data_IF_663710851982
#
_entry.id   IF_663710851982
#
_cell.length_a   1.000
_cell.length_b   1.000
_cell.length_c   1.000
_cell.angle_alpha   90.00
_cell.angle_beta   90.00
_cell.angle_gamma   90.00
#
_symmetry.space_group_name_H-M   'P 1'
#
loop_
_entity.id
_entity.type
_entity.pdbx_description
1 polymer ?
#
# COMPACT_ATOMS: atom_id res chain seq x y z
N UNK A 1 13.18 -3.54 -32.26
CA UNK A 1 13.25 -4.67 -31.46
C UNK A 1 13.66 -4.84 -29.84
N UNK A 2 14.93 -3.95 -29.87
CA UNK A 2 15.37 -3.70 -28.39
C UNK A 2 14.34 -2.69 -27.57
N UNK A 3 13.45 -2.52 -27.65
CA UNK A 3 11.90 -1.35 -26.96
C UNK A 3 11.17 -2.55 -26.27
N UNK A 4 10.83 -3.50 -26.90
CA UNK A 4 9.52 -4.25 -26.43
C UNK A 4 9.76 -4.82 -25.40
N UNK A 5 11.03 -5.34 -25.25
CA UNK A 5 11.33 -5.89 -23.90
C UNK A 5 11.65 -5.36 -22.75
N UNK A 6 11.44 -3.94 -22.81
CA UNK A 6 11.99 -2.95 -21.60
C UNK A 6 10.35 -2.65 -21.37
N UNK A 7 8.91 -2.64 -21.95
CA UNK A 7 7.82 -2.61 -20.88
C UNK A 7 6.99 -3.50 -20.29
N UNK A 8 8.05 -4.80 -20.04
CA UNK A 8 7.87 -6.02 -19.13
C UNK A 8 8.53 -5.92 -18.29
N UNK A 9 10.01 -5.64 -18.41
CA UNK A 9 11.04 -5.73 -17.94
C UNK A 9 11.12 -4.88 -16.77
N UNK A 10 10.85 -3.26 -17.18
CA UNK A 10 11.64 -2.28 -16.39
C UNK A 10 9.96 -2.22 -15.17
N UNK A 11 8.70 -2.20 -15.27
CA UNK A 11 7.86 -2.51 -14.45
C UNK A 11 7.65 -3.72 -13.46
N UNK A 12 8.71 -4.50 -14.13
CA UNK A 12 8.67 -5.73 -12.95
C UNK A 12 9.97 -5.54 -11.86
N UNK A 13 11.15 -5.03 -12.40
CA UNK A 13 12.15 -4.43 -11.51
C UNK A 13 11.61 -3.22 -10.56
N UNK A 14 11.08 -2.52 -11.13
CA UNK A 14 10.08 -1.32 -9.89
C UNK A 14 9.33 -2.16 -9.25
N UNK A 15 9.05 -3.18 -9.45
CA UNK A 15 7.69 -3.79 -8.44
C UNK A 15 8.77 -4.96 -7.58
N UNK A 16 9.78 -5.34 -7.88
CA UNK A 16 10.65 -6.30 -6.83
C UNK A 16 11.60 -5.34 -6.00
N UNK A 17 12.37 -3.58 -6.81
CA UNK A 17 12.69 -3.27 -5.74
C UNK A 17 11.89 -2.19 -5.08
N UNK A 18 10.56 -2.04 -5.73
CA UNK A 18 9.94 -1.29 -4.28
C UNK A 18 9.61 -2.31 -2.92
N UNK A 19 9.05 -3.84 -3.61
CA UNK A 19 9.54 -4.45 -2.09
C UNK A 19 10.35 -4.70 -1.33
N UNK A 20 11.50 -4.59 -1.88
CA UNK A 20 12.60 -4.20 -1.27
C UNK A 20 12.98 -3.46 -0.82
N UNK A 21 12.56 -2.28 -0.81
CA UNK A 21 12.42 -1.16 -0.39
C UNK A 21 11.85 -1.15 0.80
N UNK A 22 10.35 -1.66 1.01
CA UNK A 22 9.49 -1.73 1.56
C UNK A 22 9.75 -2.47 3.03
N UNK A 23 10.59 -3.84 2.46
CA UNK A 23 11.09 -5.33 3.24
C UNK A 23 12.25 -4.42 3.91
N UNK A 24 13.17 -3.73 3.34
CA UNK A 24 14.02 -3.23 4.23
C UNK A 24 13.99 -1.98 5.09
N UNK A 25 13.02 -1.16 4.74
CA UNK A 25 12.89 -0.11 5.74
C UNK A 25 12.35 -1.12 7.13
N UNK A 26 10.84 -1.84 6.80
CA UNK A 26 10.36 -2.67 8.06
C UNK A 26 11.30 -3.24 8.73
N UNK A 27 12.69 -4.23 7.95
CA UNK A 27 13.38 -4.98 8.67
C UNK A 27 14.48 -3.94 9.64
N UNK A 28 14.34 -2.73 9.32
CA UNK A 28 15.39 -1.69 9.95
C UNK A 28 14.33 -1.46 11.37
N UNK A 29 13.15 -0.93 11.08
CA UNK A 29 12.20 -0.84 12.54
C UNK A 29 12.02 -1.32 13.35
N UNK A 30 11.95 -2.73 12.91
CA UNK A 30 10.99 -3.86 13.54
C UNK A 30 11.37 -5.28 13.18
N UNK A 31 12.96 -5.41 12.33
CA UNK A 31 13.20 -7.23 12.29
C UNK A 31 12.28 -7.97 11.53
N UNK A 32 12.81 -8.94 11.56
CA UNK A 32 12.50 -10.06 10.00
C UNK A 32 11.28 -10.20 10.15
N UNK A 33 10.41 -9.96 10.87
CA UNK A 33 8.75 -10.75 11.44
C UNK A 33 7.92 -9.09 10.73
N UNK A 34 8.52 -8.26 10.67
CA UNK A 34 8.06 -6.67 10.53
C UNK A 34 8.22 -6.94 9.05
N UNK A 35 9.21 -7.35 8.26
CA UNK A 35 9.22 -7.28 6.73
C UNK A 35 8.81 -8.20 6.45
N UNK A 36 8.68 -9.71 6.69
CA UNK A 36 7.94 -10.07 6.21
C UNK A 36 6.15 -9.89 6.26
N UNK A 37 5.89 -9.10 7.26
CA UNK A 37 4.45 -8.55 7.63
C UNK A 37 4.17 -7.43 6.17
N UNK A 38 5.04 -6.45 6.05
CA UNK A 38 5.39 -5.28 5.26
C UNK A 38 4.93 -5.78 3.97
N UNK A 39 6.31 -6.39 3.46
CA UNK A 39 5.55 -7.14 2.04
C UNK A 39 4.58 -7.67 1.49
N UNK A 40 4.20 -8.72 2.01
CA UNK A 40 3.03 -9.84 2.27
C UNK A 40 2.15 -8.15 2.42
N UNK A 41 1.75 -7.36 3.11
CA UNK A 41 0.84 -6.25 3.31
C UNK A 41 0.57 -5.51 1.69
N UNK A 42 2.16 -5.14 1.06
CA UNK A 42 2.01 -4.74 -0.18
C UNK A 42 1.46 -5.21 -1.43
N UNK A 43 1.79 -6.93 -1.20
CA UNK A 43 1.15 -8.09 -1.85
C UNK A 43 -0.22 -7.83 -1.97
N UNK A 44 -0.89 -8.00 -0.74
CA UNK A 44 -2.41 -7.96 -0.98
C UNK A 44 -2.95 -6.55 -1.38
N UNK A 45 -1.97 -5.43 -0.70
CA UNK A 45 -2.93 -4.09 -1.34
C UNK A 45 -2.82 -4.04 -3.10
N UNK A 46 -1.49 -4.70 -3.61
CA UNK A 46 -1.73 -4.71 -4.98
C UNK A 46 -3.30 -5.77 -5.54
N UNK A 47 -3.50 -6.46 -4.78
CA UNK A 47 -4.85 -7.04 -5.21
C UNK A 47 -6.22 -6.05 -5.70
N UNK A 48 -5.88 -5.02 -4.91
CA UNK A 48 -7.07 -3.96 -4.85
C UNK A 48 -6.67 -2.94 -6.18
N UNK A 49 -5.51 -2.43 -5.82
CA UNK A 49 -4.66 -1.61 -6.44
C UNK A 49 -4.53 -1.62 -8.01
N UNK A 50 -4.05 -3.02 -8.56
CA UNK A 50 -4.17 -3.54 -9.88
C UNK A 50 -5.92 -3.25 -10.62
N UNK A 51 -6.79 -3.96 -10.05
CA UNK A 51 -8.00 -4.13 -11.04
C UNK A 51 -8.31 -2.04 -10.60
N UNK A 52 -8.30 -1.73 -9.62
CA UNK A 52 -8.53 -0.19 -9.35
C UNK A 52 -7.53 0.83 -10.57
N UNK A 53 -6.44 0.34 -10.52
CA UNK A 53 -5.42 0.86 -12.01
C UNK A 53 -6.04 0.91 -13.21
N UNK A 54 -6.55 -0.63 -13.42
CA UNK A 54 -6.60 -1.03 -14.59
C UNK A 54 -8.09 -0.46 -14.66
N UNK A 55 -9.12 0.02 -14.33
CA UNK A 55 -10.11 0.29 -14.41
C UNK A 55 -10.22 1.94 -14.29
N UNK A 56 -9.22 2.85 -13.96
CA UNK A 56 -8.56 4.22 -14.38
C UNK A 56 -7.80 4.28 -15.85
N UNK A 57 -7.13 3.37 -16.05
CA UNK A 57 -5.92 3.31 -16.98
C UNK A 57 -7.69 2.91 -18.60
N UNK A 58 -8.81 2.56 -18.18
CA UNK A 58 -9.55 1.79 -19.47
C UNK A 58 -10.24 3.30 -19.34
N UNK A 59 -11.02 3.85 -17.98
CA UNK A 59 -11.75 5.02 -18.25
C UNK A 59 -10.76 6.14 -19.16
N UNK A 60 -9.51 6.25 -19.02
CA UNK A 60 -7.98 7.42 -19.20
C UNK A 60 -8.54 7.07 -21.00
N UNK A 61 -8.15 5.92 -21.28
CA UNK A 61 -8.34 5.70 -22.57
C UNK A 61 -9.97 5.92 -23.54
N UNK A 62 -10.77 5.74 -22.87
CA UNK A 62 -12.24 6.91 -23.61
C UNK A 62 -11.81 7.97 -23.88
N UNK A 63 -11.04 8.84 -23.04
CA UNK A 63 -10.66 10.62 -22.78
C UNK A 63 -9.86 10.82 -23.85
N UNK A 64 -9.04 9.86 -24.17
CA UNK A 64 -7.51 9.90 -24.99
C UNK A 64 -7.17 9.15 -25.92
N UNK A 65 -6.40 9.44 -26.54
CA UNK A 65 -6.01 8.89 -28.13
C UNK A 65 -4.70 7.74 -27.78
N UNK A 66 -4.79 7.28 -26.30
CA UNK A 66 -3.79 6.57 -26.15
C UNK A 66 -3.49 5.29 -26.34
N UNK A 67 -2.58 4.39 -27.54
CA UNK A 67 -2.90 3.26 -27.87
C UNK A 67 -2.46 2.37 -26.19
N UNK A 68 -3.62 1.45 -26.03
CA UNK A 68 -3.66 0.65 -25.20
C UNK A 68 -3.04 -0.60 -25.07
N UNK A 69 -2.14 -0.53 -24.13
CA UNK A 69 -1.31 -2.15 -24.07
C UNK A 69 -2.17 -2.95 -23.82
N UNK A 70 -1.71 -4.32 -23.62
CA UNK A 70 -1.93 -5.53 -23.17
C UNK A 70 -2.11 -5.46 -21.66
N UNK A 71 -3.56 -6.07 -21.28
CA UNK A 71 -4.08 -6.17 -20.04
C UNK A 71 -2.84 -5.98 -19.14
N UNK A 72 -2.00 -7.70 -19.07
CA UNK A 72 -1.26 -7.50 -18.13
C UNK A 72 -0.12 -7.12 -18.27
N UNK A 73 0.77 -6.29 -19.27
CA UNK A 73 1.33 -5.12 -19.05
C UNK A 73 1.12 -3.63 -18.68
N UNK A 74 0.07 -3.43 -18.51
CA UNK A 74 -0.53 -3.00 -17.84
C UNK A 74 -0.91 -2.99 -16.63
N UNK A 75 -1.51 -3.83 -16.20
CA UNK A 75 -1.38 -4.15 -14.50
C UNK A 75 0.02 -4.28 -13.93
N UNK A 76 0.77 -4.75 -14.83
CA UNK A 76 2.11 -4.79 -14.36
C UNK A 76 2.77 -3.32 -14.37
N UNK A 77 2.99 -2.30 -15.18
CA UNK A 77 3.00 -0.78 -14.98
C UNK A 77 2.32 -0.22 -14.01
N UNK A 78 1.17 -0.61 -14.13
CA UNK A 78 0.60 -0.11 -12.54
C UNK A 78 0.99 -0.47 -11.03
N UNK A 79 1.44 -2.40 -11.32
CA UNK A 79 1.80 -2.83 -9.55
C UNK A 79 3.08 -1.99 -9.29
N UNK A 80 3.52 -1.87 -10.84
CA UNK A 80 5.20 -1.70 -10.27
C UNK A 80 5.45 -0.43 -10.37
N UNK A 81 4.57 0.31 -10.98
CA UNK A 81 4.73 2.50 -10.09
C UNK A 81 3.92 2.32 -8.69
N UNK A 82 3.18 1.79 -8.26
CA UNK A 82 2.54 1.72 -7.00
C UNK A 82 3.43 1.02 -5.62
N UNK A 83 3.55 0.03 -5.83
CA UNK A 83 4.31 -0.59 -5.34
C UNK A 83 6.29 -0.13 -4.88
N UNK A 84 6.61 0.61 -6.32
CA UNK A 84 7.53 1.65 -5.90
C UNK A 84 7.31 2.81 -5.57
N UNK A 85 6.75 3.86 -5.61
CA UNK A 85 5.98 4.85 -4.88
C UNK A 85 5.94 4.67 -3.10
N UNK A 86 4.71 2.88 -2.85
CA UNK A 86 4.56 2.92 -1.83
C UNK A 86 6.49 3.07 -0.53
N UNK A 87 6.99 2.11 -1.62
CA UNK A 87 8.50 2.00 -1.17
C UNK A 87 9.70 2.49 -1.02
N UNK A 88 9.24 4.01 -1.87
CA UNK A 88 10.25 5.29 -1.68
C UNK A 88 9.33 5.77 -0.42
N UNK A 89 8.13 6.20 -0.27
CA UNK A 89 7.40 6.46 0.84
C UNK A 89 7.81 6.48 2.08
N UNK A 90 7.99 4.66 1.85
CA UNK A 90 7.97 4.39 3.60
C UNK A 90 9.62 4.78 4.10
N UNK A 91 10.41 5.48 3.39
CA UNK A 91 11.45 5.99 3.87
C UNK A 91 11.72 7.08 4.47
N UNK A 92 10.38 7.92 4.25
CA UNK A 92 10.50 9.51 4.80
C UNK A 92 9.40 9.10 5.55
N UNK A 93 9.91 9.83 6.73
CA UNK A 93 9.42 9.32 8.45
C UNK A 93 8.04 10.77 8.23
N UNK A 94 8.20 11.84 7.74
CA UNK A 94 6.95 13.28 7.72
C UNK A 94 6.11 13.19 6.98
N UNK A 95 4.93 12.68 7.14
CA UNK A 95 3.65 12.02 6.48
C UNK A 95 3.27 13.06 5.27
N UNK A 96 3.48 14.32 5.19
CA UNK A 96 3.21 15.38 4.59
C UNK A 96 4.22 14.98 3.29
N UNK A 97 5.94 15.06 3.85
CA UNK A 97 6.90 14.91 2.67
C UNK A 97 6.77 13.05 1.96
N UNK A 98 6.19 12.11 3.02
CA UNK A 98 5.85 10.85 2.20
C UNK A 98 4.65 10.76 1.07
N UNK A 99 3.66 11.52 1.24
CA UNK A 99 2.63 11.33 0.56
C UNK A 99 3.09 12.13 -0.67
N UNK A 100 3.64 13.12 -0.69
CA UNK A 100 4.54 13.82 -2.03
C UNK A 100 5.57 12.84 -2.56
N UNK A 101 6.24 12.58 -1.62
CA UNK A 101 7.46 11.53 -2.56
C UNK A 101 6.70 10.20 -3.15
N UNK A 102 5.62 9.79 -2.64
CA UNK A 102 4.65 8.72 -3.49
C UNK A 102 4.14 9.73 -4.54
N UNK A 103 3.35 10.39 -4.63
CA UNK A 103 2.64 11.26 -5.73
C UNK A 103 3.47 11.54 -6.97
N UNK A 104 4.63 12.32 -5.97
CA UNK A 104 5.86 12.11 -7.41
C UNK A 104 6.40 10.93 -8.18
N UNK A 105 6.17 9.52 -7.24
CA UNK A 105 7.07 8.42 -8.03
C UNK A 105 6.13 7.99 -9.02
N UNK A 106 4.61 8.05 -8.73
CA UNK A 106 3.78 7.99 -9.62
C UNK A 106 3.57 8.52 -10.73
N UNK A 107 3.51 10.20 -10.48
CA UNK A 107 4.11 10.81 -11.65
C UNK A 107 4.77 10.95 -12.77
N UNK A 108 6.12 10.55 -12.27
CA UNK A 108 7.39 10.05 -13.05
C UNK A 108 6.99 8.65 -13.86
N UNK A 109 6.44 7.28 -12.71
CA UNK A 109 6.38 6.63 -13.18
C UNK A 109 5.30 6.13 -14.36
N UNK A 110 3.82 6.56 -14.48
CA UNK A 110 2.95 7.09 -15.46
C UNK A 110 3.92 7.54 -16.62
N UNK A 111 4.15 8.72 -16.43
CA UNK A 111 4.34 9.69 -17.58
C UNK A 111 5.32 9.00 -18.03
N UNK A 112 6.60 8.22 -17.73
CA UNK A 112 7.16 7.33 -18.34
C UNK A 112 6.97 6.07 -19.15
N UNK A 113 6.09 5.25 -18.30
CA UNK A 113 6.02 3.57 -18.86
C UNK A 113 5.14 4.03 -19.50
N UNK A 114 3.71 5.42 -19.44
CA UNK A 114 2.32 5.41 -20.48
C UNK A 114 3.20 6.17 -21.81
N UNK A 115 4.30 6.43 -21.87
CA UNK A 115 4.61 7.61 -22.83
C UNK A 115 3.25 8.40 -22.82
N UNK A 116 3.17 8.81 -21.41
CA UNK A 116 1.88 9.96 -21.61
C UNK A 116 2.37 11.59 -21.35
N UNK A 117 1.36 12.84 -22.68
CA UNK A 117 1.98 14.00 -21.94
C UNK A 117 1.69 14.01 -20.66
N UNK A 118 1.58 15.53 -20.27
CA UNK A 118 1.92 16.41 -19.21
C UNK A 118 0.22 15.76 -18.50
N UNK A 119 -0.77 16.12 -19.35
CA UNK A 119 -2.08 16.92 -19.05
C UNK A 119 -2.44 15.42 -18.69
N UNK A 120 -2.24 14.25 -19.52
CA UNK A 120 -2.41 12.80 -19.90
C UNK A 120 -2.26 12.03 -18.33
N UNK A 121 -1.31 12.21 -17.85
CA UNK A 121 -0.36 11.97 -17.07
C UNK A 121 -1.42 12.52 -15.63
N UNK A 122 -1.37 13.60 -15.61
CA UNK A 122 -2.08 14.11 -14.66
C UNK A 122 -3.79 13.64 -14.42
N UNK A 123 -4.51 13.44 -15.21
CA UNK A 123 -5.85 13.09 -15.00
C UNK A 123 -5.62 11.43 -15.09
N UNK A 124 -4.81 11.05 -15.47
CA UNK A 124 -4.92 9.57 -15.23
C UNK A 124 -4.41 8.98 -13.70
N UNK A 125 -3.02 9.94 -13.01
CA UNK A 125 -3.11 9.42 -11.81
C UNK A 125 -4.18 10.29 -10.91
N UNK A 126 -4.89 11.36 -11.08
CA UNK A 126 -6.28 11.30 -10.91
C UNK A 126 -7.21 10.35 -10.38
N UNK A 127 -7.38 9.79 -11.85
CA UNK A 127 -8.26 8.86 -12.04
C UNK A 127 -8.23 7.59 -11.19
N UNK A 128 -6.88 7.24 -10.99
CA UNK A 128 -5.89 6.37 -10.32
C UNK A 128 -6.60 6.51 -8.22
N UNK A 129 -6.25 7.53 -8.09
CA UNK A 129 -6.49 8.00 -7.15
C UNK A 129 -8.21 8.22 -6.73
N UNK A 130 -9.21 8.69 -7.53
CA UNK A 130 -10.53 8.66 -7.59
C UNK A 130 -10.83 7.15 -7.37
N UNK A 131 -10.07 6.13 -8.29
CA UNK A 131 -10.46 4.74 -8.28
C UNK A 131 -10.20 4.07 -6.95
N UNK A 132 -9.00 4.39 -6.07
CA UNK A 132 -8.67 4.03 -5.36
C UNK A 132 -9.25 4.30 -4.17
N UNK A 133 -10.05 5.39 -3.82
CA UNK A 133 -10.56 5.94 -2.88
C UNK A 133 -12.18 6.08 -3.10
N UNK A 134 -13.07 5.38 -4.25
CA UNK A 134 -13.88 4.86 -4.44
C UNK A 134 -14.01 3.41 -4.13
N UNK A 135 -13.01 2.77 -4.50
CA UNK A 135 -13.11 1.33 -4.04
C UNK A 135 -13.02 0.78 -2.48
N UNK A 136 -11.92 2.01 -1.73
CA UNK A 136 -12.26 1.75 -0.43
C UNK A 136 -13.35 2.22 0.09
N UNK A 137 -14.31 3.11 -0.44
CA UNK A 137 -15.73 3.73 0.15
C UNK A 137 -16.40 2.71 -0.04
N UNK A 138 -16.25 2.13 -1.26
CA UNK A 138 -17.46 0.76 -1.81
C UNK A 138 -17.02 -0.38 -0.51
N UNK A 139 -15.74 -0.90 -0.60
CA UNK A 139 -15.22 -1.93 0.51
C UNK A 139 -16.06 -1.67 2.14
N UNK A 140 -16.04 -0.21 2.31
CA UNK A 140 -16.00 -0.02 3.40
C UNK A 140 -17.34 0.55 4.10
N UNK A 141 -18.06 0.52 2.97
CA UNK A 141 -19.50 0.97 3.14
C UNK A 141 -20.23 -0.23 3.02
N UNK A 142 -20.11 -0.82 1.70
CA UNK A 142 -21.21 -2.57 0.96
C UNK A 142 -20.43 -3.55 0.98
N UNK A 143 -19.14 -3.79 1.56
CA UNK A 143 -18.72 -5.13 1.80
C UNK A 143 -18.26 -5.27 3.11
N UNK A 144 -18.54 -4.58 4.62
CA UNK A 144 -17.95 -4.71 5.59
C UNK A 144 -19.09 -5.48 6.36
N UNK A 145 -19.29 -6.95 6.12
CA UNK A 145 -19.96 -7.19 7.23
C UNK A 145 -18.71 -6.93 8.71
N UNK A 146 -19.64 -7.28 9.76
CA UNK A 146 -19.67 -6.38 10.96
C UNK A 146 -17.97 -7.22 11.56
N UNK A 147 -17.38 -7.80 11.15
CA UNK A 147 -15.81 -8.73 11.39
C UNK A 147 -14.73 -8.13 10.93
N UNK A 148 -15.08 -6.66 11.37
CA UNK A 148 -13.57 -6.06 10.42
C UNK A 148 -12.29 -6.35 11.11
N UNK A 149 -11.74 -7.72 10.28
CA UNK A 149 -10.32 -8.31 10.69
C UNK A 149 -9.29 -7.48 10.25
N UNK A 150 -9.49 -5.76 10.56
CA UNK A 150 -8.55 -4.76 10.16
C UNK A 150 -8.40 -3.73 11.08
N UNK A 151 -9.47 -3.79 12.28
CA UNK A 151 -8.46 -3.05 13.58
C UNK A 151 -7.69 -3.16 14.39
N UNK A 152 -6.70 -2.67 13.47
CA UNK A 152 -5.66 -2.47 14.09
C UNK A 152 -5.26 -1.37 13.91
N UNK A 153 -5.08 -0.33 14.80
CA UNK A 153 -4.50 0.75 15.49
C UNK A 153 -5.85 0.99 16.42
N UNK A 154 -5.70 0.96 17.52
CA UNK A 154 -6.39 1.52 18.71
C UNK A 154 -5.52 2.60 18.63
N UNK A 155 -5.46 3.70 19.08
CA UNK A 155 -4.99 5.39 19.62
C UNK A 155 -5.87 5.54 21.20
N UNK A 156 -5.63 4.59 21.33
CA UNK A 156 -6.34 4.46 22.79
C UNK A 156 -5.74 3.59 24.13
N UNK A 157 -4.58 3.45 23.78
CA UNK A 157 -2.92 2.34 24.36
C UNK A 157 -2.87 3.31 25.22
N UNK A 158 -3.30 4.80 25.55
CA UNK A 158 -2.52 5.43 26.50
C UNK A 158 -3.81 6.11 27.56
N UNK A 159 -4.24 5.73 28.52
CA UNK A 159 -4.71 6.01 29.63
C UNK A 159 -5.61 4.85 30.51
N UNK A 160 -5.08 4.84 31.64
CA UNK A 160 -5.22 3.96 33.20
C UNK A 160 -5.56 2.91 33.03
N UNK A 161 -4.36 1.89 33.53
CA UNK A 161 -4.77 0.60 34.00
C UNK A 161 -3.73 1.29 35.50
N UNK A 162 -4.50 1.21 36.53
CA UNK A 162 -3.91 1.56 38.36
C UNK A 162 -3.21 0.19 38.18
N UNK A 163 -2.84 -0.38 39.21
CA UNK A 163 -1.83 -1.65 39.55
C UNK A 163 -2.68 -2.00 40.60
N UNK A 164 -3.18 -2.67 40.49
CA UNK A 164 -3.91 -3.53 41.28
C UNK A 164 -3.28 -4.84 42.37
N UNK A 165 -2.53 -3.88 42.71
CA UNK A 165 -1.46 -5.02 43.95
C UNK A 165 -2.55 -5.96 44.49
N UNK A 166 -2.40 -7.68 43.97
CA UNK A 166 -2.80 -8.47 45.05
C UNK A 166 -1.73 -8.82 46.02
N UNK A 167 -2.62 -8.63 47.13
CA UNK A 167 -2.49 -8.41 48.85
C UNK A 167 -2.31 -10.07 48.74
N UNK A 168 -0.73 -10.42 49.35
CA UNK A 168 -0.66 -11.83 49.71
C UNK A 168 -1.39 -12.42 50.90
N UNK A 169 -2.47 -12.61 51.73
CA UNK A 169 -2.49 -12.55 53.17
C UNK A 169 -2.87 -14.45 53.09
N UNK A 170 -1.21 -14.65 53.74
CA UNK A 170 -1.43 -15.50 54.43
C UNK A 170 -2.57 -15.65 55.75
N UNK A 171 -3.28 -16.73 55.87
CA UNK A 171 -3.96 -16.66 56.66
C UNK A 171 -4.83 -18.43 57.03
N UNK A 172 -3.96 -19.62 56.78
CA UNK A 172 -4.42 -20.89 57.39
C UNK A 172 -4.47 -21.21 58.28
N UNK A 173 -5.32 -21.26 59.67
CA UNK A 173 -4.86 -21.48 61.01
C UNK A 173 -4.53 -22.66 60.82
N UNK A 174 -3.65 -23.47 61.33
CA UNK A 174 -3.33 -24.76 62.05
C UNK A 174 -3.07 -24.29 63.58
N UNK A 175 -3.97 -24.76 64.69
CA UNK A 175 -3.58 -25.33 65.75
C UNK A 175 -4.17 -26.15 66.23
N UNK A 176 -3.11 -27.08 66.96
CA UNK A 176 -3.57 -28.68 67.38
C UNK A 176 -3.72 -28.35 69.08
N UNK A 177 -4.38 -28.70 69.60
CA UNK A 177 -5.02 -29.31 70.94
C UNK A 177 -6.10 -28.03 71.19
#
# INVERSE_FOLDING_TARGET
>A
MLRSGSHRTVPFQMLLFGLVLIGAEAYQEAGKQAAEFAVKGSLQKLLIQVPAGLIAVFIASRFMDVDVDPLHVIALKVAGITVLAEGVACWVPVPFFSMMAELTVMLIGFFWLFELSKWETYFLVLLNFAALFGTRYVVDNYMSSPRSFWSTSSPAGRRNAPPRAHNRSSGGLIRIE
#
